data_IF_988787261800
#
_entry.id   IF_988787261800
#
_cell.length_a   1.000
_cell.length_b   1.000
_cell.length_c   1.000
_cell.angle_alpha   90.00
_cell.angle_beta   90.00
_cell.angle_gamma   90.00
#
_symmetry.space_group_name_H-M   'P 1'
#
loop_
_entity.id
_entity.type
_entity.pdbx_description
1 polymer ?
#
# COMPACT_ATOMS: atom_id res chain seq x y z
N UNK A 1 -21.66 -18.16 -15.81
CA UNK A 1 -20.52 -18.26 -14.69
C UNK A 1 -20.79 -17.17 -13.45
N UNK A 2 -20.96 -17.29 -12.71
CA UNK A 2 -21.83 -17.35 -11.74
C UNK A 2 -22.21 -16.49 -11.10
N UNK A 3 -23.24 -15.75 -11.13
CA UNK A 3 -23.86 -15.12 -10.13
C UNK A 3 -23.40 -15.13 -8.77
N UNK A 4 -23.51 -16.76 -8.66
CA UNK A 4 -22.84 -17.21 -7.16
C UNK A 4 -21.93 -16.56 -6.65
N UNK A 5 -20.51 -15.78 -7.39
CA UNK A 5 -19.24 -15.44 -6.99
C UNK A 5 -19.57 -13.64 -6.77
N UNK A 6 -20.74 -13.11 -7.28
CA UNK A 6 -21.35 -12.09 -7.10
C UNK A 6 -21.59 -11.41 -5.48
N UNK A 7 -22.70 -12.41 -5.11
CA UNK A 7 -23.48 -12.95 -4.35
C UNK A 7 -22.99 -13.10 -3.01
N UNK A 8 -21.83 -14.19 -3.06
CA UNK A 8 -20.60 -14.68 -2.23
C UNK A 8 -20.34 -13.62 -1.62
N UNK A 9 -18.78 -13.01 -2.47
CA UNK A 9 -18.55 -11.65 -2.06
C UNK A 9 -19.13 -10.82 -1.44
N UNK A 10 -20.98 -10.27 -2.22
CA UNK A 10 -21.82 -9.12 -1.54
C UNK A 10 -21.81 -10.14 0.34
N UNK A 11 -22.43 -11.33 0.32
CA UNK A 11 -22.39 -11.88 1.94
C UNK A 11 -21.45 -11.97 2.70
N UNK A 12 -19.79 -12.24 2.54
CA UNK A 12 -19.03 -11.96 2.89
C UNK A 12 -18.42 -10.81 3.34
N UNK A 13 -19.17 -9.51 2.20
CA UNK A 13 -18.91 -7.93 2.91
C UNK A 13 -19.77 -7.57 3.72
N UNK A 14 -20.83 -8.01 4.25
CA UNK A 14 -22.30 -7.76 4.68
C UNK A 14 -21.78 -7.96 5.97
N UNK A 15 -20.84 -8.97 6.57
CA UNK A 15 -20.16 -9.11 8.01
C UNK A 15 -20.05 -8.03 8.06
N UNK A 16 -20.53 -7.31 9.48
CA UNK A 16 -20.56 -6.48 10.20
C UNK A 16 -18.48 -6.20 10.93
N UNK A 17 -17.94 -5.29 10.76
CA UNK A 17 -16.60 -5.05 10.88
C UNK A 17 -16.62 -4.61 12.35
N UNK A 18 -16.77 -5.54 13.02
CA UNK A 18 -17.06 -5.73 14.21
C UNK A 18 -15.58 -5.73 15.14
N UNK A 19 -14.69 -4.29 15.58
CA UNK A 19 -13.46 -4.76 16.16
C UNK A 19 -13.62 -4.84 17.81
N UNK A 20 -14.62 -5.20 18.32
CA UNK A 20 -14.92 -5.98 19.25
C UNK A 20 -14.78 -7.18 19.91
N UNK A 21 -14.76 -8.11 18.14
CA UNK A 21 -14.63 -9.17 18.36
C UNK A 21 -12.94 -9.22 18.59
N UNK A 22 -12.61 -10.07 19.38
CA UNK A 22 -11.11 -10.75 19.47
C UNK A 22 -10.98 -11.54 18.14
N UNK A 23 -11.40 -12.33 17.61
CA UNK A 23 -11.10 -13.11 16.18
C UNK A 23 -11.00 -12.23 14.94
N UNK A 24 -11.67 -11.34 14.90
CA UNK A 24 -11.76 -9.70 13.80
C UNK A 24 -10.12 -8.74 14.05
N UNK A 25 -10.04 -8.99 15.17
CA UNK A 25 -8.67 -8.62 15.49
C UNK A 25 -7.37 -8.93 15.25
N UNK A 26 -7.68 -10.22 15.72
CA UNK A 26 -6.51 -11.52 15.42
C UNK A 26 -5.92 -11.01 14.18
N UNK A 27 -7.11 -11.49 13.24
CA UNK A 27 -7.05 -11.57 11.50
C UNK A 27 -6.34 -10.56 11.35
N UNK A 28 -7.00 -9.37 11.50
CA UNK A 28 -6.16 -7.93 11.34
C UNK A 28 -4.57 -7.90 11.86
N UNK A 29 -4.43 -7.91 12.70
CA UNK A 29 -2.99 -8.05 13.31
C UNK A 29 -2.41 -9.03 12.42
N UNK A 30 -2.73 -10.16 12.43
CA UNK A 30 -1.77 -11.07 11.81
C UNK A 30 -1.63 -11.02 10.12
N UNK A 31 -2.38 -9.98 9.57
CA UNK A 31 -1.87 -9.16 8.03
C UNK A 31 -1.17 -8.47 8.03
N UNK A 32 -1.44 -7.51 9.46
CA UNK A 32 0.24 -6.53 9.62
C UNK A 32 0.82 -7.28 9.63
N UNK A 33 0.99 -8.11 10.77
CA UNK A 33 2.37 -8.17 11.01
C UNK A 33 2.92 -9.05 9.97
N UNK A 34 2.23 -9.37 9.14
CA UNK A 34 2.95 -10.31 7.76
C UNK A 34 3.14 -9.27 6.70
N UNK A 35 2.64 -8.18 6.44
CA UNK A 35 2.87 -7.06 5.75
C UNK A 35 3.96 -6.08 6.53
N UNK A 36 4.55 -6.14 7.48
CA UNK A 36 5.77 -5.43 8.11
C UNK A 36 6.77 -6.28 7.75
N UNK A 37 6.46 -7.57 7.99
CA UNK A 37 7.71 -8.31 8.19
C UNK A 37 7.84 -8.20 6.58
N UNK A 38 7.11 -8.19 5.45
CA UNK A 38 7.36 -8.38 4.06
C UNK A 38 8.34 -6.90 3.57
N UNK A 39 7.19 -5.75 4.48
CA UNK A 39 8.11 -4.63 4.10
C UNK A 39 9.76 -4.36 4.77
N UNK A 40 9.62 -4.95 5.70
CA UNK A 40 10.93 -4.59 6.34
C UNK A 40 12.40 -5.39 5.56
N UNK A 41 11.60 -6.48 5.32
CA UNK A 41 12.78 -7.41 4.46
C UNK A 41 13.18 -7.07 2.82
N UNK A 42 11.81 -6.39 2.58
CA UNK A 42 11.83 -5.69 0.91
C UNK A 42 13.00 -4.16 0.90
N UNK A 43 12.44 -3.40 1.84
CA UNK A 43 13.24 -2.31 2.66
C UNK A 43 14.80 -2.91 2.88
N UNK A 44 15.55 -3.33 3.50
CA UNK A 44 17.08 -4.01 3.58
C UNK A 44 17.34 -4.97 1.98
N UNK A 45 16.64 -4.95 1.35
CA UNK A 45 17.06 -5.19 -0.34
C UNK A 45 17.54 -4.29 -1.09
N UNK A 46 16.97 -3.00 -0.78
CA UNK A 46 16.90 -2.04 -1.44
C UNK A 46 18.43 -1.26 -1.31
N UNK A 47 19.16 -1.42 -2.76
CA UNK A 47 20.06 -1.32 -3.23
C UNK A 47 20.57 -0.59 -4.42
N UNK A 48 21.36 -0.30 -4.93
CA UNK A 48 21.95 0.35 -6.46
C UNK A 48 22.05 -0.91 -7.00
N UNK A 49 21.67 -0.75 -8.50
CA UNK A 49 21.69 -1.94 -9.51
C UNK A 49 20.83 -3.05 -9.31
N UNK A 50 19.63 -3.28 -8.30
CA UNK A 50 18.39 -3.80 -7.88
C UNK A 50 17.24 -3.53 -8.79
N UNK A 51 17.13 -4.37 -9.62
CA UNK A 51 15.93 -4.75 -10.45
C UNK A 51 14.40 -4.45 -10.02
N UNK A 52 13.31 -3.38 -9.58
CA UNK A 52 12.31 -3.29 -9.40
C UNK A 52 11.48 -4.30 -9.02
N UNK A 53 11.34 -5.41 -10.05
CA UNK A 53 10.80 -6.31 -10.41
C UNK A 53 11.09 -7.56 -9.44
N UNK A 54 12.53 -7.94 -9.31
CA UNK A 54 12.94 -8.79 -8.40
C UNK A 54 12.50 -8.10 -6.72
N UNK A 55 12.34 -6.96 -6.70
CA UNK A 55 12.01 -6.87 -4.92
C UNK A 55 10.33 -6.87 -5.16
N UNK A 56 9.62 -6.25 -6.23
CA UNK A 56 8.34 -6.70 -6.51
C UNK A 56 8.13 -8.63 -6.45
N UNK A 57 8.83 -8.85 -7.13
CA UNK A 57 8.40 -10.77 -6.66
C UNK A 57 8.97 -11.17 -5.29
N UNK A 58 9.67 -10.55 -4.48
CA UNK A 58 10.57 -11.18 -3.79
C UNK A 58 9.10 -10.09 -2.50
N UNK A 59 8.91 -9.43 -2.31
CA UNK A 59 7.66 -8.99 -1.21
C UNK A 59 6.57 -9.79 -1.61
N UNK A 60 6.00 -10.01 -2.44
CA UNK A 60 4.91 -11.24 -2.68
C UNK A 60 5.28 -12.54 -2.51
N UNK A 61 6.32 -12.94 -2.86
CA UNK A 61 6.64 -14.35 -2.10
C UNK A 61 6.72 -14.46 -0.41
N UNK A 62 7.22 -13.68 -0.05
CA UNK A 62 7.13 -13.21 1.41
C UNK A 62 5.96 -13.32 2.11
N UNK A 63 5.25 -12.38 1.36
CA UNK A 63 3.26 -12.62 1.88
C UNK A 63 2.98 -14.15 1.55
N UNK A 64 3.04 -14.33 0.46
CA UNK A 64 2.65 -15.95 0.12
C UNK A 64 3.32 -16.95 1.00
N UNK A 65 4.61 -16.97 1.36
CA UNK A 65 5.44 -17.81 2.49
C UNK A 65 4.63 -18.02 4.06
N UNK A 66 4.05 -17.01 4.29
CA UNK A 66 3.68 -16.52 5.92
C UNK A 66 2.04 -17.20 5.54
N UNK A 67 1.51 -16.48 4.74
CA UNK A 67 0.08 -16.89 4.72
C UNK A 67 -0.50 -18.50 4.70
N UNK A 68 0.95 -19.36 3.53
CA UNK A 68 0.53 -20.45 3.75
C UNK A 68 0.83 -21.35 4.47
N UNK A 69 1.20 -20.64 5.95
CA UNK A 69 1.49 -21.50 7.49
C UNK A 69 0.74 -21.22 8.14
N UNK A 70 -0.39 -20.42 7.64
CA UNK A 70 -1.33 -19.62 8.97
C UNK A 70 -2.72 -20.23 8.40
N UNK A 71 -3.63 -20.39 9.78
CA UNK A 71 -5.15 -20.53 9.11
C UNK A 71 -5.30 -22.39 8.62
N UNK A 72 -4.37 -23.22 8.56
CA UNK A 72 -4.63 -24.70 7.74
C UNK A 72 -5.81 -25.53 8.07
N UNK A 73 -6.17 -25.38 8.86
CA UNK A 73 -6.80 -26.40 9.66
C UNK A 73 -8.14 -25.65 9.56
N UNK A 74 -8.39 -23.99 8.65
CA UNK A 74 -9.81 -23.97 8.35
C UNK A 74 -9.66 -23.32 6.89
N UNK A 75 -10.87 -23.69 5.94
CA UNK A 75 -10.99 -22.96 4.86
C UNK A 75 -11.07 -21.60 4.88
N UNK A 76 -9.73 -20.73 5.52
CA UNK A 76 -9.73 -19.40 5.36
C UNK A 76 -8.86 -18.71 4.31
N UNK A 77 -9.65 -17.89 3.74
CA UNK A 77 -9.02 -17.05 2.30
C UNK A 77 -8.09 -16.53 2.75
N UNK A 78 -6.48 -16.59 2.35
CA UNK A 78 -5.61 -15.67 2.63
C UNK A 78 -4.42 -15.19 1.49
N UNK A 79 -3.93 -14.43 1.66
CA UNK A 79 -2.85 -14.04 0.73
C UNK A 79 -2.43 -12.35 0.34
N UNK A 80 -2.03 -12.22 -1.26
CA UNK A 80 -1.94 -11.05 -1.26
C UNK A 80 -3.09 -10.58 -1.02
N UNK A 81 -2.95 -8.98 -0.30
CA UNK A 81 -3.86 -8.17 -0.47
C UNK A 81 -3.97 -6.88 -1.51
N UNK A 82 -2.79 -6.33 -1.33
CA UNK A 82 -2.18 -5.72 -2.44
C UNK A 82 -0.88 -6.00 -2.76
N UNK A 83 -0.38 -6.33 -4.45
CA UNK A 83 0.59 -6.92 -4.44
C UNK A 83 1.98 -6.05 -3.83
N UNK A 84 3.00 -6.15 -4.06
CA UNK A 84 4.38 -5.39 -3.95
C UNK A 84 4.23 -4.39 -5.37
N UNK A 85 4.36 -3.35 -4.88
CA UNK A 85 4.60 -2.00 -5.71
C UNK A 85 5.69 -1.18 -5.32
N UNK A 86 6.65 -0.55 -6.28
CA UNK A 86 7.91 -0.03 -6.00
C UNK A 86 7.82 1.17 -6.83
N UNK A 87 7.43 2.14 -6.78
CA UNK A 87 7.62 3.57 -7.41
C UNK A 87 8.47 4.69 -6.79
N UNK A 88 9.72 5.02 -7.72
CA UNK A 88 10.52 5.79 -7.83
C UNK A 88 11.05 7.30 -8.21
N UNK A 89 11.48 8.19 -7.21
CA UNK A 89 11.33 9.39 -7.52
C UNK A 89 9.91 10.00 -7.49
N UNK A 90 10.07 10.53 -9.01
CA UNK A 90 8.46 11.12 -9.16
C UNK A 90 7.49 10.64 -10.00
N UNK A 91 7.73 8.74 -9.82
CA UNK A 91 6.42 7.96 -10.04
C UNK A 91 5.69 8.74 -8.76
N UNK A 92 4.24 8.68 -8.55
CA UNK A 92 3.41 8.35 -7.97
C UNK A 92 3.22 6.95 -6.88
N UNK A 93 2.71 6.53 -7.62
CA UNK A 93 2.01 4.71 -7.00
C UNK A 93 1.95 4.18 -7.72
N UNK A 94 1.61 2.80 -7.83
CA UNK A 94 1.28 1.80 -8.73
C UNK A 94 1.98 0.97 -9.58
N UNK A 95 2.92 1.45 -9.61
CA UNK A 95 4.49 0.90 -10.35
C UNK A 95 4.55 -0.58 -9.67
N UNK A 96 4.96 -1.54 -10.75
CA UNK A 96 4.55 -3.31 -10.06
C UNK A 96 5.45 -4.14 -11.43
N UNK A 97 6.40 -3.52 -12.16
CA UNK A 97 7.23 -4.51 -13.79
C UNK A 97 7.05 -5.75 -13.18
N UNK A 98 6.94 -5.96 -14.96
CA UNK A 98 6.43 -8.01 -14.80
C UNK A 98 8.57 -7.86 -15.13
N UNK A 99 9.11 -7.17 -15.24
CA UNK A 99 10.45 -7.49 -15.31
C UNK A 99 11.05 -7.72 -17.21
N UNK A 100 9.99 -7.61 -17.83
CA UNK A 100 9.93 -7.58 -19.53
C UNK A 100 10.55 -6.60 -20.03
N UNK A 101 11.23 -6.70 -21.15
CA UNK A 101 12.04 -5.59 -21.62
C UNK A 101 10.94 -4.48 -21.90
N UNK A 102 11.34 -3.10 -21.39
CA UNK A 102 10.80 -1.92 -21.67
C UNK A 102 10.11 -1.32 -20.58
N UNK A 103 9.63 -1.93 -19.18
CA UNK A 103 8.62 -1.62 -17.88
C UNK A 103 9.74 -1.89 -16.70
N UNK A 104 10.46 -1.98 -17.06
CA UNK A 104 11.48 -2.27 -15.85
C UNK A 104 12.61 -1.56 -15.36
N UNK A 105 12.77 -0.83 -14.36
CA UNK A 105 13.60 -0.02 -13.56
C UNK A 105 14.58 -0.50 -12.81
N UNK A 106 15.90 -0.01 -12.95
CA UNK A 106 16.98 -0.64 -11.89
C UNK A 106 17.51 0.85 -10.89
N UNK A 107 16.97 0.36 -9.88
CA UNK A 107 17.66 1.33 -8.95
C UNK A 107 19.01 1.68 -8.86
N UNK A 108 19.43 3.30 -8.67
CA UNK A 108 20.44 3.88 -8.39
C UNK A 108 20.56 4.67 -6.74
N UNK A 109 21.92 4.78 -6.56
CA UNK A 109 21.87 5.75 -5.14
C UNK A 109 21.48 7.00 -5.73
N UNK A 110 20.76 7.05 -4.06
CA UNK A 110 20.03 8.32 -4.28
C UNK A 110 18.99 8.71 -4.76
N UNK A 111 18.12 7.53 -5.36
CA UNK A 111 16.73 7.00 -5.59
C UNK A 111 15.95 7.31 -4.68
N UNK A 112 14.81 8.33 -4.24
CA UNK A 112 13.39 7.63 -3.75
C UNK A 112 12.77 6.97 -3.93
N UNK A 113 13.11 5.85 -2.78
CA UNK A 113 11.97 4.73 -3.49
C UNK A 113 10.57 4.27 -2.10
N UNK A 114 9.43 4.52 -2.70
CA UNK A 114 8.58 4.08 -1.95
C UNK A 114 8.08 2.57 -2.28
N UNK A 115 7.61 2.37 -1.23
CA UNK A 115 7.42 0.33 -0.90
C UNK A 115 6.05 0.29 -0.56
N UNK A 116 5.29 -0.33 -1.11
CA UNK A 116 3.71 -0.49 -0.39
C UNK A 116 3.37 -1.83 -0.82
N UNK A 117 2.67 -2.35 -0.10
CA UNK A 117 2.53 -4.36 -0.15
C UNK A 117 1.14 -4.08 1.12
N UNK A 118 0.63 -5.21 0.75
CA UNK A 118 -0.65 -5.66 1.64
C UNK A 118 -0.71 -7.34 1.96
N UNK A 119 -1.16 -7.57 3.06
CA UNK A 119 -1.49 -8.96 3.08
C UNK A 119 -3.25 -9.19 3.27
N UNK A 120 -3.89 -10.19 3.56
CA UNK A 120 -4.98 -10.39 4.37
C UNK A 120 -5.46 -11.64 4.73
N UNK A 121 -6.20 -11.97 5.85
CA UNK A 121 -6.29 -13.29 6.03
C UNK A 121 -8.64 -13.05 6.57
N UNK A 122 -8.62 -13.98 6.08
CA UNK A 122 -10.44 -13.86 5.75
C UNK A 122 -10.93 -12.64 5.27
N UNK A 123 -10.43 -11.86 4.29
CA UNK A 123 -10.65 -10.91 3.80
C UNK A 123 -10.35 -9.37 4.31
N UNK A 124 -10.15 -9.98 5.85
CA UNK A 124 -9.48 -8.71 6.52
C UNK A 124 -7.99 -7.86 5.82
N UNK A 125 -7.93 -6.68 5.57
CA UNK A 125 -6.56 -7.00 5.06
C UNK A 125 -5.80 -5.61 5.84
N UNK A 126 -4.36 -5.77 5.72
CA UNK A 126 -3.92 -4.72 5.87
C UNK A 126 -2.69 -4.44 4.92
N UNK A 127 -2.57 -2.88 4.69
CA UNK A 127 -1.59 -2.47 3.80
C UNK A 127 -0.72 -1.81 4.28
N UNK A 128 0.77 -1.80 4.30
CA UNK A 128 2.05 -0.92 4.85
C UNK A 128 2.92 -0.16 3.40
N UNK A 129 3.82 1.02 3.81
CA UNK A 129 3.69 1.39 2.93
C UNK A 129 4.84 2.33 3.85
N UNK A 130 6.52 2.30 2.83
CA UNK A 130 7.61 3.56 3.68
C UNK A 130 8.31 3.77 2.45
N UNK A 131 8.63 4.84 2.71
CA UNK A 131 10.14 5.50 1.29
C UNK A 131 11.29 5.22 2.16
N UNK A 132 12.13 5.05 1.72
CA UNK A 132 13.48 4.89 1.73
C UNK A 132 14.31 5.62 0.82
N UNK A 133 15.80 5.62 0.78
CA UNK A 133 16.64 6.38 -0.24
C UNK A 133 17.70 5.37 -0.18
N UNK A 134 18.17 5.02 -1.97
CA UNK A 134 19.09 4.02 -1.91
C UNK A 134 20.05 4.07 -1.75
N UNK A 135 21.29 2.98 -1.27
CA UNK A 135 22.06 3.25 -0.01
C UNK A 135 22.38 4.53 0.72
N UNK A 136 21.04 4.75 0.93
CA UNK A 136 21.48 6.01 2.91
C UNK A 136 22.19 4.93 3.82
N UNK A 137 22.40 5.89 4.60
CA UNK A 137 23.45 5.79 5.40
C UNK A 137 23.15 7.03 6.78
N UNK A 138 23.10 6.42 7.89
CA UNK A 138 22.50 7.30 9.07
C UNK A 138 23.78 8.14 9.35
N UNK A 139 25.49 7.39 9.34
CA UNK A 139 26.11 8.34 9.23
C UNK A 139 26.64 9.44 8.48
N UNK A 140 26.36 9.80 7.57
CA UNK A 140 25.59 10.56 6.41
C UNK A 140 24.25 10.83 5.95
N UNK A 141 23.40 11.30 6.68
CA UNK A 141 21.88 11.62 6.69
C UNK A 141 22.08 12.88 5.22
N UNK A 142 20.97 12.02 4.63
CA UNK A 142 20.87 12.61 3.24
C UNK A 142 19.76 13.89 3.37
N UNK A 143 20.03 15.06 2.63
CA UNK A 143 19.54 16.55 2.97
C UNK A 143 18.63 16.57 2.01
N UNK A 144 18.11 18.25 1.77
CA UNK A 144 17.65 18.39 0.47
C UNK A 144 15.90 18.08 -0.33
N UNK A 145 15.56 18.00 -1.20
CA UNK A 145 14.25 18.05 -1.82
C UNK A 145 13.81 16.54 -1.23
N UNK A 146 15.15 15.79 -1.24
CA UNK A 146 14.43 14.34 -0.77
C UNK A 146 14.15 14.11 0.33
N UNK A 147 15.24 14.57 1.55
CA UNK A 147 15.22 14.79 2.90
C UNK A 147 13.89 15.52 3.27
N UNK A 148 13.59 16.61 2.82
CA UNK A 148 12.13 17.70 2.84
C UNK A 148 11.00 16.67 2.48
N UNK A 149 10.75 16.06 1.43
CA UNK A 149 9.32 15.83 0.93
C UNK A 149 9.19 14.17 1.97
N UNK A 150 10.28 13.49 2.35
CA UNK A 150 10.26 12.26 3.09
C UNK A 150 9.85 12.84 4.49
N UNK A 151 10.28 13.88 5.39
CA UNK A 151 10.31 14.51 6.20
C UNK A 151 9.04 15.02 6.12
N UNK A 152 7.84 15.63 4.89
CA UNK A 152 6.72 16.23 5.31
C UNK A 152 6.01 15.12 5.19
N UNK A 153 5.94 14.42 4.23
CA UNK A 153 5.08 12.80 4.77
C UNK A 153 5.12 12.20 5.67
N UNK A 154 5.96 11.90 6.24
CA UNK A 154 6.11 11.20 7.59
C UNK A 154 5.60 12.43 8.74
N UNK A 155 5.77 13.70 9.35
CA UNK A 155 4.91 14.28 9.83
C UNK A 155 3.60 14.59 9.46
N UNK A 156 3.13 15.01 8.18
CA UNK A 156 1.32 14.44 7.70
C UNK A 156 1.03 12.91 7.89
N UNK A 157 1.79 12.06 7.66
CA UNK A 157 1.23 10.83 8.34
C UNK A 157 1.10 10.91 9.23
N UNK A 158 1.70 11.32 10.25
CA UNK A 158 1.54 10.80 11.78
C UNK A 158 0.89 12.12 12.73
N UNK A 159 0.53 13.41 11.97
CA UNK A 159 -0.79 14.40 12.47
C UNK A 159 -1.77 13.76 12.02
N UNK A 160 -2.21 13.03 10.58
CA UNK A 160 -3.52 12.49 10.38
C UNK A 160 -3.60 11.30 10.89
N UNK A 161 -2.96 10.41 11.82
CA UNK A 161 -2.93 9.80 12.42
C UNK A 161 -3.68 9.84 13.82
N UNK A 162 -3.22 11.11 14.52
CA UNK A 162 -3.99 11.46 15.41
C UNK A 162 -5.06 12.01 15.42
N UNK A 163 -5.55 12.47 14.41
CA UNK A 163 -7.01 13.48 14.04
C UNK A 163 -7.95 11.49 14.02
N UNK A 164 -7.73 10.62 13.51
CA UNK A 164 -8.58 9.40 13.35
C UNK A 164 -8.70 9.15 14.62
N UNK A 165 -9.63 9.67 15.28
CA UNK A 165 -10.50 9.52 16.49
C UNK A 165 -12.10 9.50 16.54
N UNK A 166 -12.77 9.06 16.91
CA UNK A 166 -13.98 9.21 17.42
C UNK A 166 -14.43 10.24 17.56
N UNK A 167 -15.17 11.15 16.76
CA UNK A 167 -16.06 12.35 16.32
C UNK A 167 -15.10 13.33 15.73
N UNK A 168 -14.04 13.66 15.29
CA UNK A 168 -13.38 13.87 14.30
C UNK A 168 -13.99 13.07 12.85
N UNK A 169 -13.44 14.43 11.91
CA UNK A 169 -14.25 13.95 10.43
C UNK A 169 -12.97 13.77 9.49
N UNK A 170 -13.22 14.05 8.46
CA UNK A 170 -12.33 13.73 7.15
C UNK A 170 -11.19 14.79 6.49
N UNK A 171 -11.82 15.95 7.22
CA UNK A 171 -12.06 17.52 6.68
C UNK A 171 -10.41 17.51 7.47
N UNK A 172 -10.70 17.69 8.96
CA UNK A 172 -9.64 17.91 9.62
C UNK A 172 -8.52 17.17 9.31
N UNK A 173 -8.48 16.11 8.76
CA UNK A 173 -7.40 15.10 8.81
C UNK A 173 -6.76 15.66 7.21
N UNK A 174 -7.74 16.24 5.95
CA UNK A 174 -6.90 16.62 5.08
C UNK A 174 -6.28 18.44 5.24
N UNK A 175 -6.65 18.71 6.36
CA UNK A 175 -6.01 19.99 6.54
C UNK A 175 -4.91 19.84 7.23
N UNK A 176 -4.87 19.06 8.25
CA UNK A 176 -3.62 18.57 8.78
C UNK A 176 -2.46 18.12 8.26
N UNK A 177 -2.68 17.37 6.59
CA UNK A 177 -2.21 16.78 6.13
C UNK A 177 -1.00 17.76 5.16
N UNK A 178 -2.45 19.16 4.64
CA UNK A 178 -1.36 20.45 4.01
C UNK A 178 -0.56 20.92 4.75
N UNK A 179 -1.25 21.16 6.38
CA UNK A 179 -0.49 21.78 7.11
C UNK A 179 1.07 21.56 7.44
N UNK A 180 0.52 19.89 7.60
CA UNK A 180 2.24 19.90 7.66
C UNK A 180 2.90 20.00 6.69
N UNK A 181 2.64 19.62 5.46
CA UNK A 181 3.21 19.31 3.89
C UNK A 181 4.15 20.50 4.09
N UNK A 182 3.41 22.05 4.20
CA UNK A 182 3.91 23.04 4.32
C UNK A 182 4.77 23.04 4.28
N UNK A 183 4.66 22.60 6.06
CA UNK A 183 6.33 23.43 6.79
C UNK A 183 7.38 22.84 6.01
N UNK A 184 7.09 21.97 5.31
CA UNK A 184 8.71 21.65 4.26
C UNK A 184 8.89 21.74 3.15
N UNK A 185 8.15 22.96 2.58
CA UNK A 185 7.49 23.49 1.19
C UNK A 185 7.56 22.45 0.51
N UNK A 186 6.63 21.31 0.82
CA UNK A 186 6.05 20.33 -0.16
C UNK A 186 4.31 20.81 -0.35
N UNK A 187 4.13 19.76 -1.07
CA UNK A 187 2.39 19.86 -1.41
C UNK A 187 2.07 18.27 -1.54
N UNK A 188 0.65 18.52 -0.66
CA UNK A 188 0.26 16.81 -1.06
C UNK A 188 -0.19 16.37 -2.21
N UNK A 189 -0.03 14.88 -3.11
CA UNK A 189 -0.82 14.67 -4.38
C UNK A 189 -2.22 14.72 -4.47
N UNK A 190 -2.27 15.74 -5.60
CA UNK A 190 -3.36 14.99 -5.86
C UNK A 190 -3.95 13.73 -6.55
N UNK A 191 -5.38 13.73 -6.75
CA UNK A 191 -5.74 12.50 -6.63
C UNK A 191 -5.60 10.75 -5.96
N UNK A 192 -4.86 11.23 -5.03
CA UNK A 192 -4.38 10.10 -3.95
C UNK A 192 -5.37 9.76 -2.81
N UNK A 193 -5.77 8.78 -2.26
CA UNK A 193 -6.79 9.00 -1.01
C UNK A 193 -6.66 7.88 0.21
N UNK A 194 -6.77 8.05 1.26
CA UNK A 194 -6.87 7.06 2.41
C UNK A 194 -8.81 6.64 2.17
N UNK A 195 -8.59 5.18 2.70
CA UNK A 195 -10.21 4.93 2.29
C UNK A 195 -10.09 4.00 3.64
N UNK A 196 -11.61 4.10 3.86
CA UNK A 196 -12.08 2.90 4.87
C UNK A 196 -12.08 1.76 4.68
N UNK A 197 -11.55 0.50 4.72
CA UNK A 197 -11.85 -0.96 4.98
C UNK A 197 -12.74 -1.43 5.20
N UNK A 198 -13.05 -2.98 5.05
CA UNK A 198 -14.03 -3.89 5.65
C UNK A 198 -13.49 -4.90 5.40
N UNK A 199 -14.11 -6.15 6.00
CA UNK A 199 -13.93 -7.52 5.45
C UNK A 199 -14.39 -7.95 3.70
N UNK A 200 -13.07 -8.13 3.11
CA UNK A 200 -13.68 -8.40 1.02
C UNK A 200 -13.55 -6.89 0.60
N UNK A 201 -13.62 -5.66 1.10
CA UNK A 201 -14.04 -4.35 0.65
C UNK A 201 -12.30 -3.77 0.88
N UNK A 202 -11.90 -3.26 -0.73
CA UNK A 202 -11.08 -2.44 -0.28
C UNK A 202 -10.58 -0.86 -0.49
N UNK A 203 -12.00 -0.45 -0.66
CA UNK A 203 -12.66 0.71 -0.29
C UNK A 203 -14.20 1.20 -0.30
N UNK A 204 -14.53 1.33 1.02
CA UNK A 204 -15.88 2.38 0.81
C UNK A 204 -15.84 3.42 0.17
N UNK A 205 -17.23 4.31 0.20
CA UNK A 205 -17.63 5.69 -0.11
C UNK A 205 -17.14 6.21 0.87
N UNK A 206 -16.38 6.31 2.49
CA UNK A 206 -15.68 7.28 3.28
C UNK A 206 -13.80 6.58 2.90
N UNK A 207 -13.71 8.16 1.86
CA UNK A 207 -12.31 8.42 2.00
C UNK A 207 -11.89 9.56 2.46
N UNK A 208 -10.50 10.03 2.28
CA UNK A 208 -9.97 11.45 2.96
C UNK A 208 -8.79 11.53 1.63
N UNK A 209 -9.21 12.77 0.61
CA UNK A 209 -8.40 13.02 0.21
C UNK A 209 -7.14 13.78 0.64
N UNK A 210 -5.93 13.24 -0.46
CA UNK A 210 -5.07 14.04 -0.04
C UNK A 210 -4.86 15.59 -0.41
N UNK A 211 -5.58 15.89 -1.55
CA UNK A 211 -5.95 17.09 -1.86
C UNK A 211 -7.75 17.15 -2.37
N UNK A 212 -8.09 17.92 -1.54
CA UNK A 212 -10.08 17.99 -1.81
C UNK A 212 -9.96 18.42 -3.71
N UNK A 213 -11.04 17.58 -4.15
CA UNK A 213 -11.01 17.52 -5.33
C UNK A 213 -12.82 17.33 -5.15
N UNK A 214 -13.97 18.65 -5.41
CA UNK A 214 -15.00 18.73 -5.61
C UNK A 214 -15.32 19.01 -6.43
N UNK A 215 -14.77 19.57 -8.24
CA UNK A 215 -15.12 18.69 -9.32
C UNK A 215 -15.06 17.37 -10.14
N UNK A 216 -14.35 16.83 -9.84
CA UNK A 216 -14.03 15.12 -10.32
C UNK A 216 -13.95 14.05 -9.51
N UNK A 217 -14.09 14.30 -8.18
CA UNK A 217 -14.07 13.30 -7.15
C UNK A 217 -14.77 13.97 -5.63
N UNK A 218 -16.01 14.41 -5.79
CA UNK A 218 -16.69 14.77 -4.61
C UNK A 218 -16.47 14.03 -3.06
N UNK A 219 -16.46 14.19 -2.48
CA UNK A 219 -16.48 13.34 -0.94
C UNK A 219 -17.06 13.89 0.01
N UNK A 220 -18.29 12.90 0.54
CA UNK A 220 -19.09 13.67 1.26
C UNK A 220 -18.23 13.93 2.87
N UNK A 221 -18.44 14.89 3.42
CA UNK A 221 -18.22 14.84 5.10
C UNK A 221 -18.80 13.98 5.83
N UNK A 222 -17.64 13.12 6.80
CA UNK A 222 -18.04 11.55 7.54
C UNK A 222 -17.27 12.17 8.82
N UNK A 223 -17.94 11.47 9.82
CA UNK A 223 -17.27 12.08 11.03
C UNK A 223 -16.69 9.91 10.77
N UNK A 224 -15.74 9.83 12.08
CA UNK A 224 -14.80 8.25 12.92
C UNK A 224 -15.69 8.06 13.62
N UNK A 225 -16.41 6.76 13.71
CA UNK A 225 -17.04 6.01 14.37
C UNK A 225 -16.35 5.10 14.97
N UNK A 226 -16.79 4.22 15.85
CA UNK A 226 -16.15 2.78 16.28
C UNK A 226 -16.72 1.66 14.94
N UNK A 227 -15.71 0.85 15.61
CA UNK A 227 -15.55 -0.55 13.99
C UNK A 227 -15.41 0.00 12.79
N UNK A 228 -14.35 1.44 12.51
CA UNK A 228 -13.66 1.40 11.51
C UNK A 228 -12.96 0.83 11.30
N UNK A 229 -12.27 0.72 9.89
CA UNK A 229 -10.92 0.66 9.57
C UNK A 229 -10.24 0.70 8.59
N UNK A 230 -9.25 1.91 8.70
CA UNK A 230 -8.65 2.47 7.51
C UNK A 230 -7.38 2.03 6.84
N UNK A 231 -7.06 2.50 5.53
CA UNK A 231 -5.76 2.21 4.96
C UNK A 231 -5.32 3.71 4.81
N UNK A 232 -4.98 4.35 5.84
CA UNK A 232 -3.86 6.12 5.61
C UNK A 232 -2.49 5.84 4.65
N UNK A 233 -3.37 6.62 3.79
CA UNK A 233 -2.08 7.01 2.71
C UNK A 233 -1.88 7.83 2.27
N UNK A 234 -0.43 8.28 2.44
CA UNK A 234 -0.07 9.86 2.89
C UNK A 234 1.17 10.09 1.36
N UNK A 235 0.96 10.72 0.71
CA UNK A 235 1.81 10.98 -0.97
C UNK A 235 1.92 12.74 -0.58
N UNK A 236 3.14 13.06 -0.58
CA UNK A 236 3.18 14.23 -0.60
C UNK A 236 4.52 14.55 -1.61
N UNK A 237 4.71 15.82 -2.60
CA UNK A 237 5.84 15.52 -3.56
C UNK A 237 6.29 17.19 -2.83
N UNK A 238 7.85 17.06 -3.32
CA UNK A 238 8.54 18.58 -3.46
C UNK A 238 7.46 19.42 -4.65
N UNK A 239 7.16 19.22 -5.29
CA UNK A 239 6.30 20.36 -6.53
C UNK A 239 5.13 20.55 -6.21
N UNK A 240 4.23 20.80 -6.96
CA UNK A 240 2.78 21.19 -6.48
C UNK A 240 1.94 20.24 -6.22
N UNK A 241 2.11 19.04 -6.14
CA UNK A 241 1.34 18.05 -6.34
C UNK A 241 0.40 17.37 -7.19
N UNK A 242 0.78 17.70 -8.22
CA UNK A 242 -0.12 17.66 -9.76
C UNK A 242 0.09 16.30 -10.00
N UNK A 243 -0.30 15.24 -10.50
CA UNK A 243 0.53 14.25 -11.37
C UNK A 243 -0.72 13.79 -12.54
N UNK A 244 -0.24 13.03 -13.18
CA UNK A 244 -0.67 12.69 -14.18
C UNK A 244 -0.43 11.17 -14.53
N UNK A 245 -1.48 10.52 -15.49
CA UNK A 245 -0.85 9.40 -15.95
C UNK A 245 -0.01 9.03 -16.83
N UNK A 246 1.01 8.15 -16.82
CA UNK A 246 2.22 7.87 -17.22
C UNK A 246 2.32 7.21 -18.29
N UNK A 247 3.14 6.72 -19.50
CA UNK A 247 3.22 6.11 -20.66
C UNK A 247 2.71 4.62 -20.57
N UNK A 248 3.45 3.53 -19.37
CA UNK A 248 3.61 2.27 -19.19
C UNK A 248 2.17 1.87 -18.99
N UNK A 249 2.14 0.84 -19.37
CA UNK A 249 0.92 0.04 -19.74
C UNK A 249 0.72 -0.49 -17.99
N UNK A 250 -0.62 -0.64 -17.69
CA UNK A 250 -0.87 -0.88 -16.01
C UNK A 250 -0.42 -2.43 -15.78
N UNK A 251 0.19 -2.85 -15.16
CA UNK A 251 0.29 -3.96 -14.48
C UNK A 251 -0.06 -4.66 -13.35
N UNK A 252 -0.88 -3.85 -12.50
CA UNK A 252 -2.14 -4.02 -11.51
C UNK A 252 -3.28 -3.94 -11.81
N UNK A 253 -4.10 -4.75 -11.45
CA UNK A 253 -5.67 -5.08 -11.63
C UNK A 253 -6.04 -5.10 -10.18
N UNK A 254 -8.10 -5.07 -10.06
CA UNK A 254 -8.50 -5.23 -9.07
C UNK A 254 -9.84 -6.16 -10.71
N UNK A 255 -10.14 -7.16 -9.90
CA UNK A 255 -11.81 -7.77 -10.45
C UNK A 255 -12.61 -6.80 -10.31
N UNK A 256 -13.69 -6.50 -11.05
CA UNK A 256 -14.54 -5.62 -11.12
C UNK A 256 -15.90 -6.65 -10.33
N UNK A 257 -16.24 -7.13 -9.34
CA UNK A 257 -16.86 -7.85 -9.19
C UNK A 257 -19.06 -7.61 -9.28
N UNK A 258 -19.33 -6.35 -9.96
CA UNK A 258 -20.30 -6.10 -10.31
C UNK A 258 -20.56 -6.32 -12.01
N UNK A 259 -19.35 -6.49 -12.61
CA UNK A 259 -19.12 -6.79 -14.06
C UNK A 259 -19.35 -8.16 -14.44
N UNK A 260 -20.01 -8.51 -15.53
CA UNK A 260 -20.25 -9.60 -16.18
C UNK A 260 -20.14 -9.35 -17.56
N UNK A 261 -19.19 -10.83 -18.28
CA UNK A 261 -19.54 -10.53 -19.81
C UNK A 261 -19.21 -11.84 -20.13
N UNK A 262 -19.27 -12.21 -21.60
CA UNK A 262 -19.77 -13.33 -21.89
C UNK A 262 -18.06 -13.58 -22.96
N UNK A 263 -17.06 -13.54 -21.88
CA UNK A 263 -15.60 -14.09 -23.10
C UNK A 263 -15.87 -15.06 -24.24
N UNK A 264 -15.39 -14.23 -25.56
CA UNK A 264 -15.41 -15.20 -26.61
C UNK A 264 -13.88 -15.95 -26.95
N UNK A 265 -12.97 -15.43 -26.43
CA UNK A 265 -11.48 -15.79 -26.36
C UNK A 265 -11.02 -16.83 -25.59
N UNK A 266 -10.40 -18.04 -26.01
CA UNK A 266 -10.14 -18.97 -25.32
C UNK A 266 -9.22 -18.33 -23.61
N UNK A 267 -8.36 -17.52 -23.97
CA UNK A 267 -7.00 -17.25 -23.36
C UNK A 267 -7.46 -15.82 -21.97
N UNK A 268 -8.59 -14.92 -22.71
CA UNK A 268 -9.57 -14.33 -21.64
C UNK A 268 -10.14 -14.87 -20.79
N UNK A 269 -11.30 -16.05 -20.92
CA UNK A 269 -11.60 -17.25 -20.33
C UNK A 269 -10.89 -17.54 -19.21
N UNK A 270 -9.60 -18.16 -19.49
CA UNK A 270 -8.66 -19.08 -18.73
C UNK A 270 -7.73 -17.82 -17.91
N UNK A 271 -7.38 -16.50 -18.37
CA UNK A 271 -7.13 -15.50 -17.14
C UNK A 271 -8.22 -15.43 -16.29
N UNK A 272 -9.76 -15.48 -16.38
CA UNK A 272 -10.24 -14.59 -15.77
C UNK A 272 -10.96 -15.77 -14.37
N UNK A 273 -10.77 -17.36 -15.26
CA UNK A 273 -11.10 -17.91 -14.19
C UNK A 273 -9.47 -18.45 -13.06
N UNK A 274 -8.46 -17.96 -13.37
CA UNK A 274 -7.08 -17.91 -12.78
C UNK A 274 -7.58 -16.77 -11.73
N UNK A 275 -8.02 -15.09 -12.47
CA UNK A 275 -7.87 -14.40 -11.20
C UNK A 275 -9.10 -14.34 -10.17
N UNK A 276 -10.42 -15.10 -10.96
CA UNK A 276 -11.71 -14.98 -9.91
C UNK A 276 -11.11 -16.66 -8.91
N UNK A 277 -10.53 -17.16 -9.16
CA UNK A 277 -9.41 -18.49 -8.05
C UNK A 277 -8.36 -17.91 -7.23
N UNK A 278 -8.00 -17.28 -7.58
CA UNK A 278 -6.40 -16.52 -7.05
C UNK A 278 -6.45 -15.28 -6.00
N UNK A 279 -7.40 -14.14 -6.45
CA UNK A 279 -7.11 -13.19 -6.24
C UNK A 279 -8.77 -12.53 -5.49
N UNK A 280 -9.66 -13.07 -6.10
CA UNK A 280 -10.68 -12.17 -5.37
C UNK A 280 -11.10 -11.34 -6.07
N UNK A 281 -11.94 -10.61 -5.02
CA UNK A 281 -11.89 -9.09 -4.78
C UNK A 281 -10.59 -8.21 -4.44
N UNK A 282 -9.22 -8.87 -4.51
CA UNK A 282 -7.79 -8.33 -4.03
C UNK A 282 -7.39 -7.81 -5.40
N UNK A 283 -6.15 -6.22 -5.77
CA UNK A 283 -5.78 -6.46 -6.57
C UNK A 283 -4.42 -7.14 -6.79
N UNK A 284 -3.98 -7.36 -7.95
CA UNK A 284 -3.30 -8.41 -8.35
C UNK A 284 -2.54 -7.73 -9.66
N UNK A 285 -1.25 -8.31 -9.35
CA UNK A 285 0.17 -7.83 -10.72
C UNK A 285 -0.26 -9.14 -11.91
N UNK A 286 0.00 -8.57 -12.73
CA UNK A 286 0.02 -9.57 -14.22
C UNK A 286 1.35 -10.48 -14.27
N UNK A 287 2.22 -10.27 -12.78
CA UNK A 287 3.19 -10.85 -12.60
C UNK A 287 3.31 -12.63 -12.05
N UNK A 288 1.51 -11.83 -11.34
CA UNK A 288 1.66 -13.26 -10.70
C UNK A 288 0.12 -14.30 -11.12
N UNK A 289 0.18 -14.05 -12.59
CA UNK A 289 -0.20 -15.28 -13.42
C UNK A 289 0.53 -16.23 -13.75
N UNK A 290 0.47 -17.19 -13.60
CA UNK A 290 1.13 -18.46 -13.96
C UNK A 290 1.71 -19.18 -15.45
N UNK A 291 -0.14 -18.53 -16.56
CA UNK A 291 0.66 -18.64 -17.53
C UNK A 291 0.86 -16.99 -18.32
N UNK A 292 1.64 -16.90 -19.00
CA UNK A 292 2.18 -15.48 -19.54
C UNK A 292 1.19 -15.21 -20.99
N UNK A 293 0.56 -16.46 -21.13
CA UNK A 293 -0.65 -16.05 -22.36
C UNK A 293 -1.62 -15.12 -21.78
N UNK A 294 -1.96 -15.65 -20.42
CA UNK A 294 -2.75 -14.77 -19.49
C UNK A 294 -2.46 -13.91 -19.17
N UNK A 295 -1.54 -13.03 -19.66
CA UNK A 295 -1.13 -11.51 -19.75
C UNK A 295 -2.17 -10.63 -20.60
N UNK A 296 -2.11 -11.71 -21.89
CA UNK A 296 -2.72 -10.99 -22.85
C UNK A 296 -4.27 -10.76 -23.26
N UNK A 297 -4.42 -12.32 -21.99
CA UNK A 297 -6.16 -11.69 -21.74
C UNK A 297 -6.91 -10.83 -21.09
N UNK A 298 -5.98 -10.18 -20.17
CA UNK A 298 -6.03 -9.11 -19.40
C UNK A 298 -6.63 -8.23 -19.85
N UNK A 299 -6.06 -7.63 -20.93
CA UNK A 299 -6.11 -6.88 -22.02
C UNK A 299 -7.76 -6.67 -22.51
N UNK A 300 -8.03 -8.13 -23.00
CA UNK A 300 -9.75 -8.33 -23.04
C UNK A 300 -10.53 -7.90 -22.28
N UNK A 301 -9.68 -8.35 -20.89
CA UNK A 301 -11.07 -8.46 -19.45
C UNK A 301 -10.79 -6.74 -19.34
N UNK A 302 -10.14 -5.90 -19.60
CA UNK A 302 -10.11 -4.62 -19.25
C UNK A 302 -10.55 -3.68 -19.96
N UNK A 303 -11.17 -4.12 -21.15
CA UNK A 303 -12.10 -3.57 -22.49
C UNK A 303 -13.35 -3.68 -22.23
N UNK A 304 -13.68 -4.79 -21.72
CA UNK A 304 -14.97 -5.51 -21.28
C UNK A 304 -15.82 -5.14 -19.61
N UNK A 305 -14.30 -3.93 -19.29
CA UNK A 305 -14.60 -3.45 -17.50
C UNK A 305 -14.75 -4.70 -16.61
N UNK A 306 -14.44 -5.92 -16.93
CA UNK A 306 -14.12 -7.56 -15.92
C UNK A 306 -13.15 -7.01 -15.04
N UNK A 307 -12.09 -6.25 -15.26
CA UNK A 307 -11.06 -5.70 -14.49
C UNK A 307 -10.72 -4.45 -14.53
N UNK A 308 -10.73 -3.57 -13.37
CA UNK A 308 -10.33 -2.10 -13.33
C UNK A 308 -8.30 -2.36 -13.20
N UNK A 309 -7.76 -1.67 -14.20
CA UNK A 309 -6.55 -1.28 -14.34
C UNK A 309 -6.34 -0.22 -12.82
N UNK A 310 -5.12 -0.20 -12.08
CA UNK A 310 -4.43 0.47 -11.87
C UNK A 310 -3.36 1.64 -12.57
N UNK A 311 -3.28 2.30 -13.16
CA UNK A 311 -2.16 3.14 -13.92
C UNK A 311 -1.54 3.83 -13.19
N UNK A 312 -0.03 4.36 -13.74
CA UNK A 312 0.98 4.44 -13.20
C UNK A 312 0.63 5.90 -13.22
N UNK A 313 0.74 6.48 -11.85
CA UNK A 313 1.09 8.05 -11.98
C UNK A 313 2.63 8.79 -11.95
N UNK A 314 2.43 9.78 -12.45
CA UNK A 314 3.86 10.60 -12.39
C UNK A 314 3.65 12.14 -12.04
N UNK A 315 4.24 12.60 -11.16
CA UNK A 315 4.72 14.21 -10.96
C UNK A 315 5.49 14.81 -12.02
N UNK A 316 6.06 15.78 -12.07
CA UNK A 316 6.87 16.27 -12.63
C UNK A 316 8.14 15.60 -12.71
N UNK A 317 9.07 15.33 -13.57
CA UNK A 317 10.22 14.53 -13.62
C UNK A 317 11.56 14.76 -12.63
N UNK A 318 11.29 16.20 -12.34
CA UNK A 318 12.10 17.18 -11.34
C UNK A 318 11.84 16.82 -10.19
N UNK A 319 10.61 16.80 -9.60
CA UNK A 319 9.76 16.64 -8.54
C UNK A 319 10.57 15.06 -7.37
N UNK A 320 10.21 15.20 -6.50
CA UNK A 320 10.32 14.09 -5.49
C UNK A 320 9.01 13.57 -5.06
N UNK A 321 8.80 12.42 -4.76
CA UNK A 321 7.60 12.26 -4.09
C UNK A 321 7.75 10.91 -2.56
N UNK A 322 7.18 11.35 -1.61
CA UNK A 322 7.12 10.43 -0.26
C UNK A 322 5.99 9.84 -0.07
N UNK A 323 5.89 8.70 0.40
CA UNK A 323 4.83 7.95 0.94
C UNK A 323 5.01 6.82 1.90
N UNK A 324 3.82 7.51 2.68
CA UNK A 324 4.02 6.33 4.31
C UNK A 324 2.24 6.04 4.15
N UNK A 325 2.27 4.82 4.29
CA UNK A 325 1.03 4.17 4.29
C UNK A 325 0.83 3.36 5.57
N UNK A 326 -0.64 3.23 6.04
CA UNK A 326 -0.86 2.26 7.00
C UNK A 326 -2.04 2.08 7.25
N UNK A 327 -2.37 1.29 8.33
CA UNK A 327 -3.51 0.52 8.76
C UNK A 327 -4.13 0.76 9.60
N UNK A 328 -4.75 1.41 10.41
CA UNK A 328 -5.62 1.91 11.50
C UNK A 328 -7.00 1.19 11.62
N UNK A 329 -6.73 1.29 13.35
CA UNK A 329 -8.47 0.52 13.25
C UNK A 329 -9.00 1.66 13.98
N UNK A 330 -10.42 2.10 13.77
CA UNK A 330 -10.85 3.17 14.97
C UNK A 330 -11.85 2.30 16.08
N UNK A 331 -11.66 1.42 17.02
CA UNK A 331 -12.26 0.92 17.86
C UNK A 331 -12.88 2.10 18.96
N UNK A 332 -13.93 1.67 19.61
CA UNK A 332 -14.79 2.19 20.84
C UNK A 332 -13.71 2.47 22.21
N UNK A 333 -12.53 1.28 22.49
CA UNK A 333 -11.47 2.09 23.08
C UNK A 333 -10.37 2.91 22.78
N UNK A 334 -10.33 3.30 21.15
CA UNK A 334 -9.26 4.28 21.02
C UNK A 334 -8.77 4.27 19.12
N UNK A 335 -8.31 5.10 18.62
CA UNK A 335 -7.27 4.52 17.57
C UNK A 335 -6.45 3.67 17.66
N UNK A 336 -6.21 2.85 16.98
CA UNK A 336 -4.42 1.79 16.87
C UNK A 336 -3.98 1.54 15.45
N UNK A 337 -3.14 2.04 15.45
CA UNK A 337 -1.99 1.86 14.02
C UNK A 337 -1.68 0.16 14.29
N UNK A 338 -2.19 -0.50 13.68
CA UNK A 338 -1.78 -1.78 12.96
C UNK A 338 -0.17 -2.55 12.85
N UNK A 339 0.37 -1.70 11.56
CA UNK A 339 1.23 -1.63 11.05
C UNK A 339 2.14 -0.83 11.41
N UNK A 340 3.45 -0.79 12.17
CA UNK A 340 4.08 -0.04 12.50
C UNK A 340 5.25 1.32 11.69
N UNK A 341 5.59 2.30 11.98
CA UNK A 341 6.33 2.95 11.45
C UNK A 341 7.81 2.40 11.18
N UNK A 342 8.49 2.09 10.31
CA UNK A 342 9.88 2.17 10.03
C UNK A 342 10.69 3.44 10.50
N UNK A 343 12.10 3.28 11.31
CA UNK A 343 12.63 4.55 11.78
C UNK A 343 13.68 5.34 10.05
N UNK A 344 13.43 6.32 10.69
CA UNK A 344 14.26 6.96 9.46
C UNK A 344 15.83 8.16 9.66
N UNK A 345 16.64 7.17 10.46
CA UNK A 345 17.67 7.86 10.76
C UNK A 345 18.72 8.44 10.34
N UNK A 346 18.36 8.39 8.35
CA UNK A 346 19.54 8.38 7.24
C UNK A 346 18.69 10.04 6.93
N UNK A 347 17.79 10.70 7.64
CA UNK A 347 17.14 11.85 6.97
C UNK A 347 16.98 12.85 7.49
N UNK A 348 17.41 13.89 7.33
CA UNK A 348 18.13 15.01 8.23
C UNK A 348 17.33 16.50 6.92
N UNK A 349 16.13 16.84 7.27
CA UNK A 349 15.85 18.60 6.38
C UNK A 349 16.03 19.53 7.09
N UNK A 350 16.19 20.31 6.48
CA UNK A 350 16.43 21.80 7.02
C UNK A 350 15.28 22.47 7.21
N UNK A 351 14.36 22.12 7.22
CA UNK A 351 12.79 22.31 7.64
C UNK A 351 12.53 21.67 9.05
N UNK A 352 11.86 22.40 10.19
CA UNK A 352 11.10 21.69 11.21
C UNK A 352 10.48 22.01 11.44
N UNK A 353 9.27 21.15 12.54
CA UNK A 353 7.61 21.74 12.51
C UNK A 353 8.04 22.54 13.59
N UNK A 354 7.66 23.57 13.50
CA UNK A 354 7.91 25.03 14.40
C UNK A 354 7.24 24.45 15.95
N UNK A 355 8.01 25.01 17.03
CA UNK A 355 6.81 24.71 18.32
C UNK A 355 5.47 25.16 18.76
N UNK A 356 5.64 26.27 18.22
CA UNK A 356 3.63 26.85 18.71
C UNK A 356 3.13 26.59 17.18
N UNK A 357 3.80 26.00 16.20
CA UNK A 357 2.71 25.34 15.15
C UNK A 357 1.32 24.15 15.45
N UNK A 358 0.33 24.34 15.29
CA UNK A 358 -0.83 23.26 15.22
C UNK A 358 -0.52 21.82 15.01
N UNK A 359 0.65 21.67 13.91
CA UNK A 359 0.92 20.62 13.83
C UNK A 359 1.92 20.16 14.70
N UNK A 360 2.75 20.84 15.40
CA UNK A 360 3.64 20.18 17.08
C UNK A 360 2.52 20.14 17.28
N UNK A 361 1.42 20.53 17.90
CA UNK A 361 0.41 20.75 19.39
C UNK A 361 0.13 19.75 19.34
N UNK A 362 -0.55 19.26 17.95
CA UNK A 362 -0.96 17.78 17.57
C UNK A 362 -0.13 16.43 17.75
N UNK A 363 1.18 16.45 17.36
CA UNK A 363 2.18 15.73 17.18
C UNK A 363 2.02 15.57 18.42
N UNK A 364 2.48 16.45 19.52
CA UNK A 364 2.87 16.06 21.17
C UNK A 364 1.52 15.29 21.72
N UNK A 365 -0.33 15.18 20.72
CA UNK A 365 -0.81 14.78 21.53
C UNK A 365 -0.78 12.81 21.40
N UNK A 366 -1.33 12.17 22.51
CA UNK A 366 -0.97 10.62 21.69
C UNK A 366 -1.63 9.98 20.84
N UNK A 367 -1.12 9.17 19.76
CA UNK A 367 -1.03 8.75 18.23
C UNK A 367 -1.90 7.57 18.91
N UNK A 368 -2.66 7.53 19.90
CA UNK A 368 -3.48 5.88 20.06
C UNK A 368 -2.92 5.12 20.89
N UNK A 369 -3.98 3.70 21.15
CA UNK A 369 -3.66 2.40 21.76
C UNK A 369 -2.35 2.02 21.36
N UNK A 370 -0.99 1.89 22.04
CA UNK A 370 0.16 1.07 21.76
C UNK A 370 0.33 -0.15 21.42
N UNK A 371 -0.29 -1.09 20.57
CA UNK A 371 0.00 -2.45 20.12
C UNK A 371 1.22 -2.87 21.57
N UNK A 372 1.34 -3.52 22.08
CA UNK A 372 2.00 -4.99 22.93
C UNK A 372 2.28 -5.94 21.61
N UNK A 373 3.31 -5.38 20.85
CA UNK A 373 3.98 -6.87 20.35
C UNK A 373 3.14 -8.11 20.98
N UNK A 374 2.85 -9.18 20.25
CA UNK A 374 2.50 -10.45 20.72
C UNK A 374 3.30 -11.15 19.65
N UNK A 375 4.85 -11.18 20.47
CA UNK A 375 5.56 -11.51 19.86
C UNK A 375 5.71 -13.37 19.35
N UNK A 376 4.85 -13.86 19.51
CA UNK A 376 4.45 -14.99 19.49
C UNK A 376 3.78 -15.85 18.10
N UNK A 377 3.29 -14.33 16.93
CA UNK A 377 2.12 -14.61 16.35
C UNK A 377 3.47 -15.21 14.60
N UNK A 378 4.38 -14.85 14.63
CA UNK A 378 5.38 -15.13 13.65
C UNK A 378 6.57 -15.85 14.38
N UNK A 379 6.76 -16.23 15.55
CA UNK A 379 8.16 -16.32 15.79
C UNK A 379 7.93 -18.30 16.10
N UNK A 380 6.57 -18.99 15.95
CA UNK A 380 6.14 -19.88 15.27
C UNK A 380 6.12 -20.79 13.78
N UNK A 381 6.52 -19.45 12.68
CA UNK A 381 6.41 -19.74 11.36
C UNK A 381 7.99 -19.87 11.31
N UNK A 382 8.97 -20.75 11.27
CA UNK A 382 10.00 -20.74 11.38
C UNK A 382 10.30 -20.24 9.62
N UNK A 383 11.39 -18.93 9.60
CA UNK A 383 12.01 -18.62 8.66
C UNK A 383 12.92 -19.70 7.79
N UNK A 384 12.10 -20.00 6.68
CA UNK A 384 13.36 -21.18 5.94
C UNK A 384 13.55 -20.12 5.03
N UNK A 385 15.13 -19.83 5.10
CA UNK A 385 16.59 -19.38 4.08
C UNK A 385 16.04 -18.91 2.85
N UNK A 386 15.39 -17.95 2.59
CA UNK A 386 14.99 -18.04 0.88
C UNK A 386 16.50 -17.70 0.87
N UNK A 387 17.35 -18.66 -0.23
CA UNK A 387 18.64 -18.67 -0.52
C UNK A 387 18.87 -17.14 -1.70
N UNK A 388 19.91 -16.61 -1.16
CA UNK A 388 20.48 -15.28 -1.79
C UNK A 388 20.81 -16.10 -3.44
N UNK A 389 20.53 -15.10 -4.52
CA UNK A 389 20.61 -15.88 -5.83
C UNK A 389 22.38 -15.89 -5.67
N UNK A 390 23.02 -17.07 -5.95
CA UNK A 390 24.47 -17.67 -6.24
C UNK A 390 25.46 -16.13 -7.11
N UNK A 391 26.45 -15.81 -6.79
CA UNK A 391 26.91 -14.40 -7.27
C UNK A 391 27.59 -15.33 -8.31
N UNK A 392 27.37 -14.39 -9.77
CA UNK A 392 27.99 -15.34 -10.61
C UNK A 392 29.41 -15.50 -10.97
N UNK A 393 29.65 -17.06 -10.99
CA UNK A 393 31.18 -17.11 -11.22
C UNK A 393 31.35 -16.57 -12.41
N UNK A 394 32.78 -16.01 -12.59
CA UNK A 394 33.87 -15.15 -13.09
C UNK A 394 34.07 -16.39 -14.10
N UNK A 395 34.09 -16.01 -15.25
CA UNK A 395 34.24 -17.27 -16.35
C UNK A 395 35.84 -16.63 -16.75
N UNK A 396 37.17 -16.83 -16.75
CA UNK A 396 38.14 -16.52 -17.11
C UNK A 396 37.77 -17.22 -18.65
N UNK A 397 38.51 -16.90 -19.60
CA UNK A 397 38.98 -16.82 -21.04
C UNK A 397 38.78 -15.81 -22.05
#
# INVERSE_FOLDING_TARGET
MDMDQVELYAQKSDVDNNLSDPTVIAKYRLAADIAQDALTKVVARVADGVRVSELCAFGDEIILSYTSKVYNKNSVEKGIAFPTMISVNDCVEYYSPTGDAGDEYVLRTGDVVKIELGAHIDGYMATNGHTTVVNSNPAAPIEGPAADVICAAHFAAEAALRLMKIGNNNIQVQEAIAEAAALFNCSPVAGTASNEIKRYVIATEKMILNVPDEENRPVQDFVFVANEAYTLNILISTGDGSCREGALKPTVFSRNVHQNYNLKLKSAREAFNEINNNFGVFPFSIRALENKRHRLGVTELASHQLVTPYPVYYTRASDKVAQFKMTVLVAANGTTRITPALPLPYVHSAYSVPSDSAVAQLLATDAGVKIVKSGKALAGIGASEVAAPAQGMDVDM
#
